data_IF_689362983891
#
_entry.id   IF_689362983891
#
_cell.length_a   1.000
_cell.length_b   1.000
_cell.length_c   1.000
_cell.angle_alpha   90.00
_cell.angle_beta   90.00
_cell.angle_gamma   90.00
#
_symmetry.space_group_name_H-M   'P 1'
#
loop_
_entity.id
_entity.type
_entity.pdbx_description
1 polymer ?
#
# COMPACT_ATOMS: atom_id res chain seq x y z
N UNK A 1 9.19 18.54 -11.34
CA UNK A 1 8.57 19.59 -9.98
C UNK A 1 9.04 19.13 -8.62
N UNK A 2 10.29 20.37 -8.86
CA UNK A 2 10.67 20.66 -7.19
C UNK A 2 10.17 20.13 -5.93
N UNK A 3 10.27 18.90 -4.92
CA UNK A 3 9.57 18.87 -3.99
C UNK A 3 10.02 19.95 -2.84
N UNK A 4 8.81 20.86 -2.48
CA UNK A 4 8.80 21.87 -1.17
C UNK A 4 9.35 21.14 -0.03
N UNK A 5 10.22 20.77 0.49
CA UNK A 5 10.57 20.39 1.62
C UNK A 5 9.96 20.81 3.03
N UNK A 6 9.31 19.75 3.76
CA UNK A 6 8.62 20.82 5.07
C UNK A 6 9.59 20.89 6.07
N UNK A 7 9.60 21.87 7.46
CA UNK A 7 10.40 22.09 7.91
C UNK A 7 9.82 22.01 9.52
N UNK A 8 9.81 20.68 9.98
CA UNK A 8 9.22 20.02 11.07
C UNK A 8 9.75 19.88 12.41
N UNK A 9 9.12 21.12 13.52
CA UNK A 9 10.19 21.24 15.17
C UNK A 9 9.91 21.03 15.91
N UNK A 10 9.93 19.33 15.94
CA UNK A 10 9.46 18.68 17.11
C UNK A 10 10.14 18.96 18.25
N UNK A 11 9.76 19.23 19.46
CA UNK A 11 9.94 19.53 20.63
C UNK A 11 10.00 18.02 21.55
N UNK A 12 11.09 18.15 22.14
CA UNK A 12 11.83 17.18 22.74
C UNK A 12 11.67 17.86 24.31
N UNK A 13 12.29 16.75 25.60
CA UNK A 13 12.14 17.56 26.95
C UNK A 13 13.59 18.10 27.16
N UNK A 14 14.33 18.53 25.93
CA UNK A 14 15.47 19.39 26.27
C UNK A 14 15.49 20.60 25.04
N UNK A 15 14.37 20.57 24.24
CA UNK A 15 14.49 21.65 23.56
C UNK A 15 13.74 21.37 21.68
N UNK A 16 12.97 22.64 21.16
CA UNK A 16 12.88 21.78 19.93
C UNK A 16 13.74 22.01 18.68
N UNK A 17 13.75 20.96 18.29
CA UNK A 17 14.49 20.85 17.07
C UNK A 17 14.06 20.82 15.80
N UNK A 18 14.27 21.71 15.01
CA UNK A 18 13.67 22.01 13.68
C UNK A 18 14.32 20.98 12.51
N UNK A 19 13.75 19.88 11.67
CA UNK A 19 14.48 19.21 10.85
C UNK A 19 13.81 19.20 9.18
N UNK A 20 14.01 19.71 8.18
CA UNK A 20 13.81 19.68 7.13
C UNK A 20 13.74 18.70 6.23
N UNK A 21 12.00 17.54 6.13
CA UNK A 21 11.73 16.72 5.50
C UNK A 21 11.91 17.40 4.08
N UNK A 22 12.39 16.54 3.36
CA UNK A 22 12.60 16.75 1.53
C UNK A 22 12.23 15.19 1.61
N UNK A 23 12.15 14.34 2.33
CA UNK A 23 12.00 13.37 1.58
C UNK A 23 10.85 11.95 2.21
N UNK A 24 10.37 11.33 1.93
CA UNK A 24 9.62 10.15 2.40
C UNK A 24 10.86 9.76 3.73
N UNK A 25 12.16 9.04 2.62
CA UNK A 25 12.85 8.32 3.60
C UNK A 25 13.24 9.21 4.86
N UNK A 26 13.50 10.65 4.46
CA UNK A 26 13.33 11.12 6.17
C UNK A 26 12.78 11.28 7.14
N UNK A 27 11.49 11.62 6.17
CA UNK A 27 10.16 11.30 7.36
C UNK A 27 10.18 9.72 8.50
N UNK A 28 10.82 8.87 7.12
CA UNK A 28 10.53 7.61 8.13
C UNK A 28 11.51 7.50 9.20
N UNK A 29 12.98 7.85 8.84
CA UNK A 29 13.61 8.19 9.93
C UNK A 29 13.40 9.11 11.47
N UNK A 30 12.44 9.93 11.34
CA UNK A 30 11.77 10.98 12.41
C UNK A 30 10.80 9.96 13.04
N UNK A 31 10.29 9.13 12.31
CA UNK A 31 8.80 7.89 12.93
C UNK A 31 9.21 6.72 13.82
N UNK A 32 10.60 6.74 13.97
CA UNK A 32 11.50 5.43 14.47
C UNK A 32 10.66 5.13 16.06
N UNK A 33 9.54 5.52 16.74
CA UNK A 33 8.53 5.46 17.14
C UNK A 33 7.51 4.95 17.09
N UNK A 34 7.25 3.56 16.94
CA UNK A 34 5.67 3.18 16.48
C UNK A 34 4.94 3.40 17.56
N UNK A 35 3.80 4.21 17.00
CA UNK A 35 2.91 4.67 17.65
C UNK A 35 1.83 3.17 17.86
N UNK A 36 2.08 3.10 19.42
CA UNK A 36 1.13 1.96 19.78
C UNK A 36 -0.59 2.41 19.48
N UNK A 37 -0.85 2.04 18.23
CA UNK A 37 -2.74 2.07 18.60
C UNK A 37 -3.30 0.79 18.85
N UNK A 38 -4.20 1.06 20.07
CA UNK A 38 -5.39 -0.32 20.16
C UNK A 38 -6.05 -0.54 18.69
N UNK A 39 -5.30 -2.07 18.46
CA UNK A 39 -6.46 -2.43 17.63
C UNK A 39 -8.15 -2.12 17.69
N UNK A 40 -8.99 -1.33 16.83
CA UNK A 40 -10.33 -1.44 16.78
C UNK A 40 -10.57 -3.30 16.46
N UNK A 41 -11.17 -4.18 17.36
CA UNK A 41 -11.96 -5.44 17.05
C UNK A 41 -13.13 -5.05 16.48
N UNK A 42 -13.25 -6.08 15.07
CA UNK A 42 -14.37 -6.28 14.58
C UNK A 42 -15.97 -6.29 15.16
N UNK A 43 -15.34 -7.33 16.45
CA UNK A 43 -16.64 -7.45 17.52
C UNK A 43 -16.70 -6.19 18.10
N UNK A 44 -16.04 -5.08 18.71
CA UNK A 44 -15.77 -4.05 19.69
C UNK A 44 -17.30 -3.65 19.29
N UNK A 45 -18.33 -3.35 20.05
CA UNK A 45 -19.24 -1.94 19.97
C UNK A 45 -19.33 -0.82 19.33
N UNK A 46 -17.69 -0.22 19.28
CA UNK A 46 -16.91 0.60 18.33
C UNK A 46 -17.10 0.04 16.83
N UNK A 47 -16.75 -0.97 16.61
CA UNK A 47 -16.35 -1.57 15.04
C UNK A 47 -18.37 -1.45 14.66
N UNK A 48 -18.76 -2.11 15.81
CA UNK A 48 -20.67 -2.36 15.21
C UNK A 48 -21.39 -0.86 14.65
N UNK A 49 -20.66 0.20 16.02
CA UNK A 49 -21.63 1.40 16.00
C UNK A 49 -20.64 2.24 14.46
N UNK A 50 -20.13 2.01 14.03
CA UNK A 50 -19.24 2.60 13.11
C UNK A 50 -19.91 2.04 11.57
N UNK A 51 -20.00 0.15 11.62
CA UNK A 51 -19.88 -0.33 10.35
C UNK A 51 -21.54 -1.31 10.45
N UNK A 52 -22.37 -0.77 11.24
CA UNK A 52 -23.96 -1.60 11.55
C UNK A 52 -23.41 -2.98 12.37
N UNK A 53 -24.76 -3.78 12.53
CA UNK A 53 -25.11 -5.04 12.90
C UNK A 53 -25.45 -5.75 12.02
N UNK A 54 -24.76 -5.73 10.37
CA UNK A 54 -24.99 -6.48 9.66
C UNK A 54 -23.84 -8.06 9.81
N UNK A 55 -24.21 -8.76 10.37
CA UNK A 55 -23.56 -10.17 10.77
C UNK A 55 -23.72 -10.99 9.39
N UNK A 56 -22.21 -11.04 9.68
CA UNK A 56 -21.92 -11.99 8.19
C UNK A 56 -20.21 -12.05 7.96
N UNK A 57 -19.59 -12.68 7.13
CA UNK A 57 -18.22 -13.35 7.24
C UNK A 57 -17.26 -12.17 6.77
N UNK A 58 -17.36 -10.75 7.54
CA UNK A 58 -16.81 -9.69 7.35
C UNK A 58 -15.90 -9.54 8.13
N UNK A 59 -16.09 -10.41 9.16
CA UNK A 59 -15.10 -10.48 10.74
C UNK A 59 -14.57 -11.87 10.54
N UNK A 60 -14.77 -13.15 10.12
CA UNK A 60 -14.34 -14.53 9.51
C UNK A 60 -12.23 -14.05 9.47
N UNK A 61 -11.98 -13.25 9.04
CA UNK A 61 -10.44 -13.48 8.42
C UNK A 61 -9.99 -12.71 9.75
N UNK A 62 -10.04 -13.11 11.07
CA UNK A 62 -8.78 -13.03 12.37
C UNK A 62 -7.83 -11.95 12.62
N UNK A 63 -7.48 -11.45 10.94
CA UNK A 63 -6.49 -10.33 11.59
C UNK A 63 -6.75 -9.17 11.70
N UNK A 64 -6.34 -8.70 12.93
CA UNK A 64 -6.26 -6.83 13.30
C UNK A 64 -6.34 -6.62 12.11
N UNK A 65 -7.00 -5.26 11.72
CA UNK A 65 -6.60 -4.16 10.64
C UNK A 65 -5.53 -3.02 11.55
N UNK A 66 -5.01 -4.19 11.62
CA UNK A 66 -3.16 -3.32 12.12
C UNK A 66 -2.37 -3.26 11.91
N UNK A 67 -2.21 -1.97 10.97
CA UNK A 67 -0.52 -2.10 10.17
C UNK A 67 0.19 -0.75 11.65
N UNK A 68 1.18 -2.00 12.09
CA UNK A 68 2.41 -1.40 12.65
C UNK A 68 3.56 -0.60 11.42
N UNK A 69 2.93 -0.56 10.40
CA UNK A 69 3.96 0.11 8.86
C UNK A 69 4.11 1.08 9.38
N UNK A 70 4.42 2.12 8.69
CA UNK A 70 4.52 4.02 9.05
C UNK A 70 3.40 4.23 7.84
N UNK A 71 3.06 5.59 8.59
CA UNK A 71 2.08 5.91 7.20
C UNK A 71 3.41 6.48 5.94
N UNK A 72 2.52 6.24 4.68
CA UNK A 72 3.50 6.75 3.46
C UNK A 72 3.02 7.36 2.76
N UNK A 73 3.83 8.64 1.94
CA UNK A 73 3.36 9.68 1.05
C UNK A 73 3.87 9.41 -0.32
N UNK A 74 2.72 8.70 -0.79
CA UNK A 74 2.91 8.08 -2.34
C UNK A 74 2.65 9.39 -3.57
N UNK A 75 4.03 9.29 -4.38
CA UNK A 75 3.12 9.96 -5.79
C UNK A 75 1.50 9.74 -6.42
N UNK A 76 1.06 10.67 -6.69
CA UNK A 76 -0.42 10.64 -6.89
C UNK A 76 -1.01 10.06 -6.33
N UNK A 77 -1.32 9.96 -4.92
CA UNK A 77 -1.98 9.55 -3.97
C UNK A 77 -2.56 10.78 -2.81
N UNK A 78 -3.39 11.12 -2.68
CA UNK A 78 -3.78 12.43 -2.03
C UNK A 78 -4.48 11.84 -0.60
N UNK A 79 -3.58 11.08 -0.19
CA UNK A 79 -3.80 10.50 1.67
C UNK A 79 -3.05 9.90 1.67
N UNK A 80 -2.35 10.00 3.25
CA UNK A 80 -1.41 9.16 3.71
C UNK A 80 -1.86 7.84 3.82
N UNK A 81 -1.30 6.83 3.28
CA UNK A 81 -1.49 5.40 3.20
C UNK A 81 -0.95 4.28 3.14
N UNK A 82 -0.72 3.13 3.87
CA UNK A 82 -0.01 2.16 4.47
C UNK A 82 -0.66 0.40 4.27
N UNK A 83 0.12 -0.72 4.17
CA UNK A 83 -0.72 -1.57 4.01
C UNK A 83 -0.56 -2.21 5.30
N UNK A 84 -2.28 -3.11 5.49
CA UNK A 84 -2.15 -3.59 6.72
C UNK A 84 -1.95 -5.24 6.84
N UNK A 85 -1.91 -5.87 7.63
CA UNK A 85 -1.30 -7.47 7.84
C UNK A 85 -2.06 -7.95 6.33
N UNK A 86 -3.49 -7.86 6.50
CA UNK A 86 -4.45 -9.18 5.37
C UNK A 86 -3.58 -8.50 3.84
N UNK A 87 -2.76 -7.32 3.95
CA UNK A 87 -1.91 -7.32 2.44
C UNK A 87 -3.12 -5.74 1.34
N UNK A 88 -3.98 -5.75 2.13
CA UNK A 88 -4.87 -4.64 1.37
C UNK A 88 -4.11 -2.95 1.76
N UNK A 89 -4.91 -1.95 1.36
CA UNK A 89 -3.83 -0.60 1.85
C UNK A 89 -4.92 -0.16 2.53
N UNK A 90 -4.52 0.55 3.46
CA UNK A 90 -5.45 1.69 4.04
C UNK A 90 -5.03 2.92 4.07
N UNK A 91 -6.74 3.73 3.79
CA UNK A 91 -5.99 5.48 4.15
C UNK A 91 -6.11 6.35 5.86
N UNK A 92 -5.32 6.86 5.72
CA UNK A 92 -5.38 7.54 7.01
C UNK A 92 -7.28 8.37 7.29
N UNK A 93 -8.12 8.21 7.96
CA UNK A 93 -9.13 8.56 8.68
C UNK A 93 -9.36 8.52 10.38
N UNK A 94 -10.56 9.46 9.46
CA UNK A 94 -10.66 10.40 11.26
C UNK A 94 -12.45 9.03 11.39
N UNK A 95 -13.43 8.54 10.40
CA UNK A 95 -14.08 8.25 10.46
C UNK A 95 -14.62 6.75 9.85
N UNK A 96 -13.53 6.27 9.45
CA UNK A 96 -13.62 4.80 8.76
C UNK A 96 -14.26 5.26 7.47
N UNK A 97 -14.62 6.10 6.99
CA UNK A 97 -15.65 6.25 5.65
C UNK A 97 -14.96 7.13 4.85
N UNK A 98 -14.18 7.91 5.39
CA UNK A 98 -13.74 9.14 4.24
C UNK A 98 -11.78 9.17 4.52
N UNK A 99 -10.97 9.09 3.53
CA UNK A 99 -9.43 9.73 4.01
C UNK A 99 -9.35 10.77 3.84
N UNK A 100 -8.30 11.32 4.91
CA UNK A 100 -7.59 12.49 5.28
C UNK A 100 -7.21 12.69 3.76
N UNK A 101 -7.42 14.08 3.31
CA UNK A 101 -6.72 15.18 1.48
C UNK A 101 -5.74 15.34 2.05
N UNK A 102 -4.76 14.95 1.32
CA UNK A 102 -3.58 15.47 1.46
C UNK A 102 -3.04 16.01 0.13
N UNK A 103 -3.20 17.50 -1.18
CA UNK A 103 -2.79 17.65 -2.00
C UNK A 103 -1.45 17.64 -2.29
N UNK A 104 -0.49 17.67 -1.36
CA UNK A 104 0.80 18.56 -1.36
C UNK A 104 1.33 17.08 -0.43
N UNK A 105 2.64 16.78 -1.09
CA UNK A 105 3.35 15.96 0.04
C UNK A 105 3.62 16.18 1.11
N UNK A 106 3.89 17.82 1.55
CA UNK A 106 3.91 18.66 2.89
C UNK A 106 3.00 18.44 3.57
N UNK A 107 1.59 18.51 3.09
CA UNK A 107 0.56 17.86 3.90
C UNK A 107 0.24 16.83 4.55
N UNK A 108 0.51 15.49 3.30
CA UNK A 108 1.18 14.34 4.14
C UNK A 108 2.38 14.08 4.84
N UNK A 109 3.67 14.50 4.77
CA UNK A 109 4.49 14.63 5.60
C UNK A 109 3.28 15.51 7.18
N UNK A 110 2.98 16.25 7.39
CA UNK A 110 1.93 16.70 8.68
C UNK A 110 1.53 15.90 9.13
N UNK A 111 0.62 14.84 8.46
CA UNK A 111 -0.14 13.72 9.21
C UNK A 111 0.65 12.87 9.82
N UNK A 112 1.74 12.56 8.84
CA UNK A 112 2.43 11.30 9.29
C UNK A 112 3.24 11.72 10.35
N UNK A 113 3.53 12.70 11.00
CA UNK A 113 3.71 13.54 11.90
C UNK A 113 3.31 13.33 13.18
N UNK A 114 1.82 14.17 12.96
CA UNK A 114 1.25 14.06 13.40
C UNK A 114 -0.59 13.64 13.08
N UNK A 115 -0.96 12.35 13.10
CA UNK A 115 -2.09 11.62 12.69
C UNK A 115 -2.79 12.28 13.03
N UNK A 116 -4.22 11.83 12.50
CA UNK A 116 -5.13 12.47 13.35
C UNK A 116 -5.79 11.24 14.31
N UNK A 117 -6.78 12.20 15.20
CA UNK A 117 -7.54 11.90 16.35
C UNK A 117 -8.77 12.18 16.07
N UNK A 118 -9.64 11.27 16.23
CA UNK A 118 -9.43 9.52 16.59
C UNK A 118 -8.94 9.40 14.89
N UNK A 119 -8.25 8.43 14.97
CA UNK A 119 -7.57 7.73 13.87
C UNK A 119 -8.68 6.30 13.64
N UNK A 120 -8.96 6.47 12.78
CA UNK A 120 -10.07 5.40 12.02
C UNK A 120 -9.97 5.07 10.70
N UNK A 121 -8.46 4.55 10.20
CA UNK A 121 -8.27 3.76 8.83
C UNK A 121 -9.48 3.31 8.21
N UNK A 122 -9.64 4.05 7.12
CA UNK A 122 -10.44 3.32 5.80
C UNK A 122 -9.43 2.24 5.00
N UNK A 123 -9.68 0.92 5.42
CA UNK A 123 -9.54 -0.09 4.13
C UNK A 123 -9.82 -0.42 3.02
N UNK A 124 -9.32 -1.17 2.23
CA UNK A 124 -9.49 -1.23 0.75
C UNK A 124 -10.22 -2.82 0.83
N UNK A 125 -10.38 -3.65 -0.49
CA UNK A 125 -10.65 -4.51 -0.58
C UNK A 125 -12.06 -4.79 -0.04
N UNK A 126 -12.22 -6.06 0.88
CA UNK A 126 -13.81 -6.33 1.63
C UNK A 126 -14.22 -5.25 2.02
N UNK A 127 -13.75 -4.21 3.22
CA UNK A 127 -14.15 -3.17 4.24
C UNK A 127 -14.78 -2.56 2.76
N UNK A 128 -14.15 -1.64 2.09
CA UNK A 128 -14.11 -0.84 1.38
C UNK A 128 -15.65 -1.32 0.35
N UNK A 129 -15.59 -2.21 -0.08
CA UNK A 129 -16.74 -2.96 -0.87
C UNK A 129 -17.90 -2.97 0.34
N UNK A 130 -18.24 -3.42 1.40
CA UNK A 130 -19.07 -3.70 2.09
C UNK A 130 -19.70 -1.47 2.48
N UNK A 131 -18.91 -0.97 2.29
CA UNK A 131 -19.21 0.39 2.43
C UNK A 131 -19.34 0.98 1.35
N UNK A 132 -18.77 0.66 0.18
CA UNK A 132 -19.39 1.18 -1.49
C UNK A 132 -19.65 0.53 -2.37
N UNK A 133 -19.67 -0.58 -2.07
CA UNK A 133 -19.82 -1.81 -2.93
C UNK A 133 -18.80 -2.10 -4.17
N UNK A 134 -17.58 -1.49 -3.82
CA UNK A 134 -16.53 -1.63 -5.11
C UNK A 134 -15.21 -1.77 -3.77
N UNK A 135 -14.29 -2.69 -4.27
CA UNK A 135 -13.05 -2.77 -3.33
C UNK A 135 -11.62 -1.43 -3.39
N UNK A 136 -12.25 -0.88 -4.18
CA UNK A 136 -11.39 -0.01 -4.60
C UNK A 136 -10.12 -0.33 -5.71
N UNK A 137 -9.81 -1.34 -5.52
CA UNK A 137 -9.01 -2.09 -6.78
C UNK A 137 -9.54 -2.26 -8.10
N UNK A 138 -11.12 -2.28 -7.68
CA UNK A 138 -11.90 -2.40 -9.12
C UNK A 138 -12.10 -0.99 -10.22
N UNK A 139 -11.26 0.15 -9.67
CA UNK A 139 -11.58 1.06 -10.12
C UNK A 139 -9.97 2.00 -10.27
N UNK A 140 -8.84 1.66 -11.36
CA UNK A 140 -7.69 2.16 -11.58
C UNK A 140 -7.45 3.52 -11.10
N UNK A 141 -8.46 4.26 -11.18
CA UNK A 141 -7.92 5.71 -10.83
C UNK A 141 -8.18 6.02 -9.13
N UNK A 142 -8.78 4.99 -8.63
CA UNK A 142 -8.93 5.29 -7.04
C UNK A 142 -7.62 5.26 -6.50
N UNK A 143 -7.63 5.41 -5.09
CA UNK A 143 -6.14 5.18 -4.50
C UNK A 143 -5.36 4.21 -3.86
N UNK A 144 -6.95 3.55 -3.80
CA UNK A 144 -6.58 1.53 -3.26
C UNK A 144 -5.59 1.31 -4.58
N UNK A 145 -5.81 1.37 -5.48
CA UNK A 145 -5.55 0.61 -6.85
C UNK A 145 -4.02 1.66 -7.29
N UNK A 146 -4.06 3.01 -6.80
CA UNK A 146 -2.80 3.52 -7.09
C UNK A 146 -1.49 3.29 -6.30
N UNK A 147 -1.95 3.02 -5.09
CA UNK A 147 -1.13 2.82 -3.51
C UNK A 147 -0.63 1.27 -3.51
N UNK A 148 -1.61 0.56 -3.51
CA UNK A 148 -0.97 -0.67 -3.74
C UNK A 148 0.24 -1.07 -4.60
N UNK A 149 0.54 -1.36 -5.70
CA UNK A 149 2.15 -1.57 -6.04
C UNK A 149 2.83 -0.57 -5.47
N UNK A 150 2.49 0.35 -5.41
CA UNK A 150 3.83 1.17 -4.51
C UNK A 150 4.24 0.58 -3.01
N UNK A 151 3.20 0.68 -2.42
CA UNK A 151 3.16 0.20 -0.91
C UNK A 151 3.84 -1.68 -0.78
N UNK A 152 4.09 -2.36 -1.96
CA UNK A 152 4.59 -3.59 -1.97
C UNK A 152 6.07 -3.94 -1.20
N UNK A 153 6.24 -5.01 -0.60
CA UNK A 153 7.14 -5.29 0.46
C UNK A 153 8.48 -5.21 0.31
N UNK A 154 8.61 -5.49 -1.10
CA UNK A 154 10.05 -5.17 -2.23
C UNK A 154 9.91 -4.72 -3.18
N UNK A 155 11.21 -3.82 -3.18
CA UNK A 155 11.62 -3.09 -4.60
C UNK A 155 11.45 -4.02 -5.87
N UNK A 156 10.94 -3.14 -6.99
CA UNK A 156 10.94 -3.89 -8.02
C UNK A 156 12.38 -4.30 -8.34
N UNK A 157 12.61 -5.23 -8.93
CA UNK A 157 14.11 -5.77 -9.62
C UNK A 157 14.11 -6.42 -10.84
N UNK A 158 14.96 -6.32 -11.94
CA UNK A 158 16.15 -6.88 -12.94
C UNK A 158 16.70 -8.15 -12.17
N UNK A 159 15.57 -8.97 -13.10
CA UNK A 159 15.98 -10.60 -12.70
C UNK A 159 16.44 -11.35 -14.37
N UNK A 160 17.48 -11.99 -14.28
CA UNK A 160 18.38 -12.55 -15.59
C UNK A 160 17.56 -13.19 -15.63
N UNK A 161 17.05 -13.28 -17.31
CA UNK A 161 15.82 -13.97 -17.99
C UNK A 161 14.51 -13.88 -17.76
N UNK A 162 14.41 -12.41 -17.04
CA UNK A 162 13.02 -12.47 -17.44
C UNK A 162 13.36 -10.51 -17.70
N UNK A 163 12.35 -10.27 -18.87
CA UNK A 163 12.40 -8.75 -19.70
C UNK A 163 11.50 -7.78 -18.87
N UNK A 164 11.09 -8.07 -17.90
CA UNK A 164 10.40 -7.03 -17.10
C UNK A 164 10.82 -6.79 -15.39
N UNK A 165 10.65 -5.38 -15.24
CA UNK A 165 11.00 -5.23 -13.51
C UNK A 165 9.87 -6.62 -12.97
N UNK A 166 10.69 -7.14 -11.64
CA UNK A 166 9.84 -8.30 -10.83
C UNK A 166 9.78 -7.89 -9.89
N UNK A 167 9.14 -8.43 -8.50
CA UNK A 167 9.38 -8.28 -7.16
C UNK A 167 8.26 -9.37 -6.20
N UNK A 168 8.71 -9.81 -4.91
CA UNK A 168 7.82 -10.66 -4.35
C UNK A 168 6.83 -9.78 -3.50
N UNK A 169 5.53 -9.71 -3.73
CA UNK A 169 4.45 -9.34 -2.85
C UNK A 169 4.40 -9.53 -1.48
N UNK A 170 3.52 -8.86 -0.56
CA UNK A 170 3.20 -9.17 0.31
C UNK A 170 2.45 -10.73 1.21
N UNK A 171 1.95 -11.98 -0.48
CA UNK A 171 1.68 -12.51 0.24
C UNK A 171 3.06 -13.45 -0.17
N UNK A 172 3.90 -13.41 -0.50
CA UNK A 172 4.73 -14.25 -1.08
C UNK A 172 5.22 -14.65 -2.81
N UNK A 173 4.08 -14.15 -3.28
CA UNK A 173 3.90 -14.49 -4.89
C UNK A 173 4.86 -13.38 -5.39
N UNK A 174 5.47 -14.07 -6.91
CA UNK A 174 5.86 -12.92 -7.74
C UNK A 174 4.73 -12.30 -8.47
N UNK A 175 5.33 -10.83 -8.63
CA UNK A 175 4.80 -10.10 -9.47
C UNK A 175 5.48 -9.32 -10.60
N UNK A 176 4.75 -9.13 -11.76
CA UNK A 176 5.56 -8.25 -13.02
C UNK A 176 4.89 -6.82 -12.80
N UNK A 177 5.95 -5.76 -13.07
CA UNK A 177 5.46 -4.87 -13.72
C UNK A 177 4.63 -4.93 -14.58
N UNK A 178 3.63 -4.21 -14.46
CA UNK A 178 2.20 -4.16 -15.35
C UNK A 178 1.39 -3.09 -15.09
N UNK A 179 1.05 -2.53 -16.53
CA UNK A 179 -0.17 -1.02 -15.96
C UNK A 179 -1.60 -1.60 -16.30
N UNK A 180 -1.76 -2.70 -16.54
CA UNK A 180 -3.16 -3.23 -17.02
C UNK A 180 -3.78 -4.85 -16.14
N UNK A 181 -2.69 -5.19 -15.50
CA UNK A 181 -2.73 -5.98 -14.05
C UNK A 181 -2.89 -7.60 -15.27
N UNK A 182 -2.81 -7.66 -16.67
CA UNK A 182 -2.84 -8.82 -17.46
C UNK A 182 -1.22 -8.80 -17.95
N UNK A 183 -1.20 -7.50 -18.78
CA UNK A 183 0.25 -7.98 -19.66
C UNK A 183 1.79 -7.41 -18.34
N UNK A 184 2.71 -7.92 -18.54
CA UNK A 184 4.00 -7.27 -18.34
C UNK A 184 4.19 -6.46 -19.03
N UNK A 185 4.86 -5.49 -18.41
CA UNK A 185 5.61 -4.37 -19.28
C UNK A 185 6.66 -4.97 -20.00
N UNK A 186 6.61 -4.80 -21.73
CA UNK A 186 7.95 -5.27 -21.81
C UNK A 186 9.11 -4.43 -22.13
N UNK A 187 9.97 -4.80 -22.73
CA UNK A 187 11.28 -3.94 -23.18
C UNK A 187 12.63 -4.02 -22.18
N UNK A 188 13.30 -3.15 -21.96
CA UNK A 188 14.60 -3.26 -21.25
C UNK A 188 14.22 -2.86 -20.12
N UNK A 189 14.46 -3.99 -19.20
CA UNK A 189 14.16 -3.93 -17.26
C UNK A 189 15.06 -2.69 -16.89
N UNK A 190 16.18 -2.40 -17.18
CA UNK A 190 16.06 -1.09 -15.98
C UNK A 190 15.67 -0.24 -16.80
N UNK A 191 15.24 0.07 -17.88
CA UNK A 191 14.67 1.55 -18.05
C UNK A 191 13.45 1.93 -17.69
N UNK A 192 12.55 0.33 -17.12
CA UNK A 192 11.37 0.21 -16.32
C UNK A 192 11.36 0.96 -15.50
N UNK A 193 13.01 0.59 -14.76
CA UNK A 193 13.05 1.08 -13.40
C UNK A 193 13.08 2.82 -13.15
N UNK A 194 13.31 2.80 -14.38
CA UNK A 194 13.86 4.64 -14.00
C UNK A 194 12.48 5.62 -14.48
N UNK A 195 11.64 4.72 -15.60
CA UNK A 195 10.33 5.39 -15.63
C UNK A 195 9.31 5.36 -14.92
N UNK A 196 8.79 6.18 -14.39
CA UNK A 196 6.92 5.89 -13.42
C UNK A 196 5.70 5.56 -14.34
N UNK A 197 6.06 4.20 -14.62
CA UNK A 197 4.54 3.61 -15.27
C UNK A 197 3.44 3.73 -14.91
N UNK A 198 3.06 4.86 -14.53
CA UNK A 198 1.70 5.04 -14.12
C UNK A 198 0.58 5.23 -14.93
N UNK A 199 -0.72 4.42 -14.53
CA UNK A 199 -0.85 3.46 -13.47
C UNK A 199 -0.58 2.35 -13.37
N UNK A 200 -0.22 1.85 -12.21
CA UNK A 200 0.40 0.46 -12.02
C UNK A 200 -0.35 -0.36 -11.59
N UNK A 201 -0.78 -1.33 -12.36
CA UNK A 201 -1.57 -3.05 -11.89
C UNK A 201 -0.66 -3.96 -11.99
N UNK A 202 -0.09 -4.60 -11.15
CA UNK A 202 0.71 -5.98 -11.32
C UNK A 202 0.02 -6.66 -11.56
N UNK A 203 0.76 -7.73 -12.51
CA UNK A 203 0.24 -9.03 -12.85
C UNK A 203 0.79 -9.66 -11.64
N UNK A 204 -0.27 -10.70 -10.78
CA UNK A 204 0.25 -11.58 -9.95
C UNK A 204 0.57 -12.87 -10.19
N UNK A 205 1.16 -13.72 -10.22
CA UNK A 205 1.84 -14.89 -9.96
C UNK A 205 0.42 -15.74 -9.42
N UNK A 206 0.63 -16.88 -9.44
CA UNK A 206 -0.64 -17.78 -8.56
C UNK A 206 -1.93 -17.97 -8.75
N UNK A 207 -3.18 -17.69 -8.13
CA UNK A 207 -4.20 -17.54 -8.42
C UNK A 207 -5.11 -16.29 -9.02
N UNK A 208 -3.99 -15.55 -9.54
CA UNK A 208 -4.60 -14.35 -9.80
C UNK A 208 -4.17 -15.05 -11.58
N UNK A 209 -3.04 -15.45 -11.80
CA UNK A 209 -2.90 -15.63 -13.25
C UNK A 209 -3.04 -16.89 -13.77
N UNK A 210 -3.87 -17.51 -12.95
CA UNK A 210 -4.57 -18.80 -13.48
C UNK A 210 -5.72 -18.45 -13.63
N UNK A 211 -6.54 -17.51 -12.93
CA UNK A 211 -7.58 -16.77 -13.39
C UNK A 211 -7.70 -16.14 -14.90
N UNK A 212 -6.48 -15.66 -15.22
CA UNK A 212 -6.39 -14.75 -16.50
C UNK A 212 -5.83 -15.53 -17.53
N UNK A 213 -4.87 -16.70 -17.31
CA UNK A 213 -4.18 -17.38 -18.25
C UNK A 213 -4.29 -19.27 -18.36
N UNK A 214 -5.53 -19.21 -17.18
CA UNK A 214 -5.54 -20.81 -17.19
C UNK A 214 -4.11 -21.34 -16.31
N UNK A 215 -2.77 -21.10 -16.00
CA UNK A 215 -2.03 -21.81 -15.44
C UNK A 215 -1.29 -20.03 -14.11
N UNK A 216 -0.92 -20.97 -13.15
CA UNK A 216 -0.60 -20.03 -11.97
C UNK A 216 1.11 -19.20 -12.19
N UNK A 217 1.43 -19.90 -13.69
CA UNK A 217 2.79 -19.50 -13.89
C UNK A 217 4.19 -19.93 -13.00
N UNK A 218 3.31 -21.16 -11.87
CA UNK A 218 4.39 -21.80 -11.22
C UNK A 218 4.37 -23.61 -11.42
N UNK A 219 3.60 -23.36 -12.52
CA UNK A 219 3.45 -25.15 -12.34
C UNK A 219 4.46 -25.31 -14.03
N UNK A 220 5.08 -24.65 -14.31
CA UNK A 220 6.37 -24.63 -15.45
C UNK A 220 7.62 -24.05 -14.96
N UNK A 221 8.37 -24.51 -14.28
CA UNK A 221 9.89 -24.29 -13.63
C UNK A 221 10.91 -23.26 -14.62
N UNK A 222 10.49 -22.93 -15.88
CA UNK A 222 11.25 -22.44 -17.09
C UNK A 222 10.13 -21.14 -17.36
N UNK A 223 8.62 -20.61 -16.66
CA UNK A 223 8.21 -19.52 -16.91
C UNK A 223 8.76 -18.57 -15.73
N UNK A 224 8.29 -17.58 -16.33
CA UNK A 224 9.03 -16.48 -15.60
C UNK A 224 8.41 -16.28 -14.14
N UNK A 225 7.38 -16.58 -14.02
CA UNK A 225 6.75 -16.82 -12.09
C UNK A 225 7.84 -17.54 -11.83
N UNK A 226 8.26 -18.68 -12.11
CA UNK A 226 8.92 -19.55 -11.58
C UNK A 226 10.50 -19.65 -11.29
N UNK A 227 11.04 -18.84 -12.59
CA UNK A 227 12.01 -18.09 -12.20
C UNK A 227 12.54 -16.98 -10.98
N UNK A 228 11.52 -16.11 -11.56
CA UNK A 228 11.63 -15.20 -10.34
C UNK A 228 11.36 -15.33 -8.85
N UNK A 229 10.44 -16.79 -8.94
CA UNK A 229 10.46 -16.97 -7.36
C UNK A 229 11.74 -18.05 -6.77
N UNK A 230 12.74 -18.25 -7.60
CA UNK A 230 13.98 -18.69 -7.36
C UNK A 230 14.97 -17.63 -7.01
N UNK A 231 14.83 -16.36 -7.76
CA UNK A 231 15.58 -15.31 -7.50
C UNK A 231 15.45 -14.41 -6.81
N UNK A 232 14.26 -14.06 -7.03
CA UNK A 232 13.85 -12.83 -5.80
C UNK A 232 14.07 -13.48 -4.24
N UNK A 233 14.42 -12.58 -2.99
CA UNK A 233 14.92 -12.68 -1.87
C UNK A 233 13.47 -12.88 -0.91
#
# INVERSE_FOLDING_TARGET
MTMGGVVECMTNSTGSTCVQVKSQSACLELQKTPLLYTPLPCNSAKCKSLYGNRGGAWCDASLPYVSNAPWQCLPNVETPVRRVASGDVECMSRDGFSCVYTPTFADCVRYQLTPVTPLQPLVCGAMLKSINRFTGYDIPAHWCARAQPLLSKQPWKCVDGISTPVRRNVKGDVECMSMNGHDCVQGACEANLIVPVAPMNPLTCGAAHKTQWGITGYDDATHWCSIALKKLP
#
